data_IF_938703611982
#
_entry.id   IF_938703611982
#
_cell.length_a   1.000
_cell.length_b   1.000
_cell.length_c   1.000
_cell.angle_alpha   90.00
_cell.angle_beta   90.00
_cell.angle_gamma   90.00
#
_symmetry.space_group_name_H-M   'P 1'
#
loop_
_entity.id
_entity.type
_entity.pdbx_description
1 polymer ?
#
# COMPACT_ATOMS: atom_id res chain seq x y z
N UNK A 1 12.19 10.92 -1.65
CA UNK A 1 13.19 9.68 -1.13
C UNK A 1 14.68 9.73 -0.95
N UNK A 2 15.00 9.82 -2.34
CA UNK A 2 16.59 9.87 -3.38
C UNK A 2 16.52 12.22 -2.91
N UNK A 3 16.00 12.54 -3.13
CA UNK A 3 16.28 14.19 -2.81
C UNK A 3 16.68 14.18 -1.31
N UNK A 4 15.93 13.21 -0.47
CA UNK A 4 16.42 13.97 0.91
C UNK A 4 14.87 14.33 1.86
N UNK A 5 14.40 15.20 0.73
CA UNK A 5 13.10 16.22 1.08
C UNK A 5 12.55 15.60 3.43
N UNK A 6 12.64 14.57 3.49
CA UNK A 6 11.83 13.86 4.22
C UNK A 6 12.98 13.27 5.32
N UNK A 7 14.49 13.62 5.09
CA UNK A 7 15.45 13.49 5.88
C UNK A 7 14.65 13.75 7.50
N UNK A 8 15.07 13.24 8.30
CA UNK A 8 14.88 13.27 9.64
C UNK A 8 13.61 13.32 10.32
N UNK A 9 12.69 13.27 9.37
CA UNK A 9 11.30 12.84 9.66
C UNK A 9 11.42 11.28 9.91
N UNK A 10 10.74 10.82 11.17
CA UNK A 10 10.12 9.18 11.95
C UNK A 10 9.18 8.84 11.28
N UNK A 11 8.95 7.52 10.46
CA UNK A 11 7.51 7.31 10.41
C UNK A 11 7.16 5.97 11.31
N UNK A 12 6.16 6.37 12.04
CA UNK A 12 5.53 5.18 12.63
C UNK A 12 4.89 4.42 11.49
N UNK A 13 3.88 4.84 10.41
CA UNK A 13 3.67 3.69 9.39
C UNK A 13 4.17 4.69 7.97
N UNK A 14 3.91 3.22 6.99
CA UNK A 14 4.35 3.79 5.95
C UNK A 14 3.94 2.47 4.64
N UNK A 15 3.41 3.67 3.64
CA UNK A 15 2.52 2.55 2.77
C UNK A 15 2.58 2.45 1.77
N UNK A 16 2.59 1.35 0.87
CA UNK A 16 3.13 1.04 -0.51
C UNK A 16 2.19 0.70 -1.43
N UNK A 17 1.94 1.60 -2.52
CA UNK A 17 0.13 1.61 -3.36
C UNK A 17 0.42 0.24 -4.25
N UNK A 18 1.43 0.85 -5.32
CA UNK A 18 1.75 0.16 -6.70
C UNK A 18 3.00 0.74 -7.00
N UNK A 19 3.90 0.16 -7.83
CA UNK A 19 4.88 0.69 -8.99
C UNK A 19 4.84 -0.03 -10.36
N UNK A 20 4.59 1.25 -10.92
CA UNK A 20 4.53 1.08 -12.80
C UNK A 20 5.28 1.79 -12.88
N UNK A 21 5.53 1.61 -14.44
CA UNK A 21 6.78 2.41 -15.02
C UNK A 21 6.16 3.43 -15.48
N UNK A 22 6.99 4.67 -14.20
CA UNK A 22 6.48 5.65 -14.50
C UNK A 22 8.07 6.73 -13.87
N UNK A 23 7.83 8.01 -14.47
CA UNK A 23 9.43 8.81 -14.30
C UNK A 23 10.72 7.90 -15.24
N UNK A 24 11.13 7.08 -15.98
CA UNK A 24 11.92 6.10 -16.66
C UNK A 24 13.29 7.42 -16.66
N UNK A 25 12.87 8.44 -17.12
CA UNK A 25 13.86 9.20 -17.48
C UNK A 25 14.67 9.80 -16.52
N UNK A 26 14.39 9.93 -15.09
CA UNK A 26 15.25 10.02 -13.48
C UNK A 26 15.53 9.04 -13.23
N UNK A 27 14.84 7.51 -13.30
CA UNK A 27 15.71 6.44 -12.34
C UNK A 27 16.60 5.38 -13.07
N UNK A 28 16.22 6.17 -14.00
CA UNK A 28 17.41 4.70 -15.60
C UNK A 28 16.52 3.48 -15.64
N UNK A 29 16.33 2.48 -14.43
CA UNK A 29 15.60 1.43 -14.56
C UNK A 29 14.37 1.45 -12.98
N UNK A 30 13.56 0.42 -13.23
CA UNK A 30 12.76 0.29 -12.45
C UNK A 30 13.46 -0.59 -10.91
N UNK A 31 14.40 -0.92 -10.99
CA UNK A 31 15.25 -1.46 -10.34
C UNK A 31 16.08 -0.49 -9.10
N UNK A 32 16.12 0.42 -9.72
CA UNK A 32 16.62 1.86 -9.00
C UNK A 32 15.67 3.01 -8.49
N UNK A 33 14.61 2.59 -9.55
CA UNK A 33 13.26 3.49 -8.52
C UNK A 33 12.78 2.68 -7.47
N UNK A 34 12.40 1.44 -7.71
CA UNK A 34 12.18 0.71 -6.18
C UNK A 34 13.16 0.76 -5.62
N UNK A 35 14.16 0.65 -5.52
CA UNK A 35 15.54 0.98 -4.49
C UNK A 35 15.45 1.96 -3.65
N UNK A 36 14.79 2.93 -4.62
CA UNK A 36 14.94 4.69 -4.01
C UNK A 36 13.27 4.58 -3.15
N UNK A 37 12.04 4.05 -3.66
CA UNK A 37 11.04 4.31 -2.77
C UNK A 37 10.80 2.95 -2.02
N UNK A 38 12.08 1.95 -1.60
CA UNK A 38 12.22 1.46 -0.06
C UNK A 38 13.02 1.72 0.72
N UNK A 39 13.89 2.82 0.52
CA UNK A 39 14.31 3.78 1.76
C UNK A 39 13.27 4.03 2.77
N UNK A 40 11.95 4.54 2.31
CA UNK A 40 11.04 4.62 3.41
C UNK A 40 10.83 3.62 4.57
N UNK A 41 10.87 2.07 3.77
CA UNK A 41 10.33 1.13 4.72
C UNK A 41 12.04 0.82 5.72
N UNK A 42 13.20 1.64 5.77
CA UNK A 42 14.43 1.19 6.43
C UNK A 42 14.78 2.52 7.02
N UNK A 43 15.38 2.04 8.27
CA UNK A 43 15.81 3.31 9.18
C UNK A 43 16.48 4.05 8.47
N UNK A 44 16.99 5.55 9.08
CA UNK A 44 15.95 6.05 9.39
C UNK A 44 15.30 6.35 9.70
N UNK A 45 14.30 6.28 8.80
CA UNK A 45 12.83 6.42 8.02
C UNK A 45 11.28 5.57 8.87
N UNK A 46 11.65 4.50 8.54
CA UNK A 46 10.95 3.75 9.89
C UNK A 46 11.83 3.26 10.75
N UNK A 47 11.15 3.71 11.69
CA UNK A 47 11.50 3.35 13.27
C UNK A 47 10.95 2.37 13.80
N UNK A 48 12.05 1.60 15.14
CA UNK A 48 11.54 0.45 15.93
C UNK A 48 9.44 0.43 16.17
N UNK A 49 9.62 -0.49 15.78
CA UNK A 49 7.63 -0.64 16.04
C UNK A 49 6.60 0.16 14.35
N UNK A 50 7.60 0.67 13.34
CA UNK A 50 6.82 1.25 12.59
C UNK A 50 6.14 -0.31 11.74
N UNK A 51 5.01 0.29 11.37
CA UNK A 51 4.10 -0.83 10.02
C UNK A 51 4.37 -0.36 8.87
N UNK A 52 4.86 -1.18 8.10
CA UNK A 52 4.47 -1.11 6.71
C UNK A 52 3.18 -1.65 6.09
N UNK A 53 2.06 -1.12 5.62
CA UNK A 53 1.17 -1.02 4.72
C UNK A 53 1.22 -1.35 3.24
N UNK A 54 1.20 -2.56 3.13
CA UNK A 54 1.71 -3.07 1.63
C UNK A 54 0.86 -3.66 0.37
N UNK A 55 0.56 -3.41 -1.06
CA UNK A 55 -0.01 -3.75 -1.25
C UNK A 55 0.50 -5.21 -2.09
N UNK A 56 -0.38 -6.03 -1.41
CA UNK A 56 -0.33 -7.90 -1.85
C UNK A 56 -0.12 -7.99 -3.03
N UNK A 57 -0.84 -7.44 -4.65
CA UNK A 57 -1.38 -7.65 -5.40
C UNK A 57 -0.57 -6.92 -6.69
N UNK A 58 0.48 -6.08 -6.30
CA UNK A 58 1.82 -5.90 -6.67
C UNK A 58 2.60 -6.48 -6.71
N UNK A 59 3.38 -6.99 -7.72
CA UNK A 59 4.89 -7.57 -7.42
C UNK A 59 6.08 -6.87 -6.54
N UNK A 60 6.25 -5.90 -6.53
CA UNK A 60 6.84 -5.31 -5.95
C UNK A 60 6.76 -4.83 -4.37
N UNK A 61 4.91 -5.00 -4.32
CA UNK A 61 4.65 -4.66 -2.97
C UNK A 61 4.89 -6.45 -2.00
N UNK A 62 4.78 -7.30 -2.57
CA UNK A 62 5.20 -8.40 -2.19
C UNK A 62 6.62 -8.79 -2.06
N UNK A 63 7.27 -8.11 -3.00
CA UNK A 63 9.37 -8.07 -2.58
C UNK A 63 9.65 -7.35 -1.75
N UNK A 64 8.32 -6.02 -1.28
CA UNK A 64 8.86 -5.61 -0.04
C UNK A 64 8.10 -5.93 1.38
N UNK A 65 6.98 -6.80 1.32
CA UNK A 65 7.12 -7.43 2.46
C UNK A 65 7.64 -8.44 2.74
N UNK A 66 8.63 -9.18 2.10
CA UNK A 66 9.57 -10.08 1.94
C UNK A 66 11.12 -9.91 2.59
N UNK A 67 10.74 -8.83 2.41
CA UNK A 67 12.45 -7.41 2.78
C UNK A 67 12.25 -6.67 3.87
N UNK A 68 11.30 -6.50 3.99
CA UNK A 68 10.87 -5.26 5.02
C UNK A 68 11.44 -6.11 6.78
N UNK A 69 12.16 -5.45 7.29
CA UNK A 69 12.33 -5.40 9.08
C UNK A 69 11.04 -5.06 9.86
N UNK A 70 10.56 -4.48 9.13
CA UNK A 70 9.23 -3.67 10.30
C UNK A 70 8.23 -4.57 10.09
N UNK A 71 6.96 -4.16 11.20
CA UNK A 71 5.56 -4.86 10.58
C UNK A 71 4.95 -4.71 9.88
N UNK A 72 4.17 -6.34 9.00
CA UNK A 72 3.86 -5.84 7.48
C UNK A 72 2.15 -5.77 7.79
N UNK A 73 1.57 -5.74 7.37
CA UNK A 73 -0.09 -5.25 7.00
C UNK A 73 -0.54 -5.39 5.79
N UNK A 74 -0.61 -6.58 5.10
CA UNK A 74 -1.27 -6.43 3.87
C UNK A 74 -2.69 -6.24 3.35
N UNK A 75 -2.51 -5.43 2.05
CA UNK A 75 -3.83 -5.01 1.71
C UNK A 75 -3.93 -5.70 -0.22
N UNK A 76 -5.03 -5.96 -0.63
CA UNK A 76 -5.44 -6.05 -1.58
C UNK A 76 -7.19 -6.57 -2.00
N UNK A 77 -7.24 -7.04 -3.33
CA UNK A 77 -8.25 -7.54 -3.43
C UNK A 77 -8.10 -9.49 -3.77
N UNK A 78 -6.65 -10.02 -3.37
CA UNK A 78 -6.39 -11.46 -3.49
C UNK A 78 -6.83 -11.73 -1.63
N UNK A 79 -7.06 -13.14 -1.91
CA UNK A 79 -7.57 -13.77 -0.53
C UNK A 79 -6.48 -14.18 0.43
N UNK A 80 -5.42 -13.70 0.08
CA UNK A 80 -4.01 -13.50 1.17
C UNK A 80 -3.77 -12.51 1.73
N UNK A 81 -4.91 -11.01 1.67
CA UNK A 81 -4.61 -9.95 1.87
C UNK A 81 -5.53 -9.81 3.51
N UNK A 82 -4.40 -9.67 4.44
CA UNK A 82 -5.29 -9.38 5.52
C UNK A 82 -5.86 -8.20 6.02
N UNK A 83 -6.27 -7.01 4.73
CA UNK A 83 -7.27 -6.03 4.61
C UNK A 83 -8.19 -6.40 3.45
N UNK A 84 -8.85 -6.92 2.73
CA UNK A 84 -9.05 -7.14 1.92
C UNK A 84 -10.79 -6.62 1.15
N UNK A 85 -10.89 -6.69 0.13
CA UNK A 85 -12.29 -6.48 -0.83
C UNK A 85 -12.61 -7.25 -1.47
N UNK A 86 -13.77 -7.81 -1.59
CA UNK A 86 -14.49 -8.69 -2.62
C UNK A 86 -16.43 -7.91 -2.79
N UNK A 87 -16.92 -8.75 -3.88
CA UNK A 87 -18.13 -8.05 -4.20
C UNK A 87 -18.15 -6.67 -4.79
N UNK A 88 -16.85 -6.73 -5.49
CA UNK A 88 -16.83 -5.30 -6.25
C UNK A 88 -17.90 -5.07 -7.23
N UNK A 89 -18.72 -3.99 -6.67
CA UNK A 89 -19.81 -3.18 -7.86
C UNK A 89 -19.37 -1.56 -8.29
N UNK A 90 -18.74 -1.91 -9.25
CA UNK A 90 -17.84 -0.57 -9.49
C UNK A 90 -19.32 0.37 -11.03
N UNK A 91 -19.51 1.00 -10.51
CA UNK A 91 -20.42 2.05 -11.32
C UNK A 91 -19.45 3.39 -11.80
N UNK A 92 -20.26 4.12 -12.63
CA UNK A 92 -20.24 5.59 -12.91
C UNK A 92 -20.50 6.52 -12.04
N UNK A 93 -20.89 6.28 -11.08
CA UNK A 93 -21.43 6.83 -9.75
C UNK A 93 -21.29 6.61 -8.48
N UNK A 94 -21.13 5.61 -8.36
CA UNK A 94 -20.38 5.09 -7.32
C UNK A 94 -19.28 4.00 -7.06
N UNK A 95 -18.63 3.46 -6.40
CA UNK A 95 -18.14 2.05 -6.15
C UNK A 95 -18.58 1.33 -4.91
N UNK A 96 -18.93 0.43 -4.51
CA UNK A 96 -19.83 -0.50 -3.49
C UNK A 96 -18.40 -1.93 -3.85
N UNK A 97 -18.57 -2.56 -2.08
CA UNK A 97 -17.35 -3.59 -2.26
C UNK A 97 -18.10 -3.99 -0.94
N UNK A 98 -17.35 -5.19 -0.08
CA UNK A 98 -17.25 -5.76 0.80
C UNK A 98 -16.04 -5.84 1.55
N UNK A 99 -15.29 -4.45 2.40
CA UNK A 99 -14.14 -4.97 3.35
C UNK A 99 -14.39 -6.08 4.32
N UNK A 100 -12.97 -6.86 4.02
CA UNK A 100 -12.75 -7.81 5.10
C UNK A 100 -10.98 -7.54 6.36
N UNK A 101 -11.15 -8.11 7.18
CA UNK A 101 -10.56 -7.75 8.28
C UNK A 101 -10.71 -8.33 9.45
N UNK A 102 -9.63 -9.41 9.70
CA UNK A 102 -9.74 -10.17 11.26
C UNK A 102 -11.22 -11.03 11.70
N UNK A 103 -11.64 -11.53 10.46
CA UNK A 103 -13.01 -12.47 10.61
C UNK A 103 -14.22 -11.39 10.41
N UNK A 104 -13.95 -9.81 10.04
CA UNK A 104 -15.38 -9.02 9.98
C UNK A 104 -14.75 -8.26 8.36
N UNK A 105 -16.64 -7.93 8.06
CA UNK A 105 -17.03 -8.39 6.87
C UNK A 105 -18.35 -6.81 6.63
N UNK A 106 -17.33 -5.64 6.28
CA UNK A 106 -18.34 -4.07 6.48
C UNK A 106 -18.76 -3.85 4.89
N UNK A 107 -19.47 -3.37 4.23
CA UNK A 107 -19.86 -3.10 3.25
C UNK A 107 -19.58 -1.77 3.33
N UNK A 108 -19.09 -0.96 2.36
CA UNK A 108 -18.12 0.07 1.99
C UNK A 108 -19.10 0.76 0.73
N UNK A 109 -19.86 2.09 0.69
CA UNK A 109 -19.91 2.52 -0.55
C UNK A 109 -19.28 3.83 -0.63
N UNK A 110 -18.96 4.28 -1.50
CA UNK A 110 -17.57 5.45 -1.66
C UNK A 110 -17.86 6.18 -3.40
N UNK A 111 -18.07 7.16 -3.58
CA UNK A 111 -17.90 8.33 -4.68
C UNK A 111 -16.36 8.49 -5.48
N UNK A 112 -15.61 7.16 -4.86
CA UNK A 112 -14.23 7.36 -5.61
C UNK A 112 -14.94 6.54 -6.62
N UNK A 113 -14.41 6.67 -7.85
CA UNK A 113 -14.44 5.79 -8.99
C UNK A 113 -13.63 4.80 -9.20
N UNK A 114 -13.98 3.55 -9.63
CA UNK A 114 -12.81 2.33 -10.26
C UNK A 114 -12.12 1.95 -9.26
N UNK A 115 -11.72 0.73 -9.62
CA UNK A 115 -10.60 -0.48 -8.63
C UNK A 115 -9.64 0.03 -8.30
N UNK A 116 -8.64 0.88 -8.74
CA UNK A 116 -7.39 1.75 -7.97
C UNK A 116 -8.31 2.19 -6.57
N UNK A 117 -9.36 2.94 -6.94
CA UNK A 117 -9.78 3.76 -5.86
C UNK A 117 -10.05 2.47 -4.27
N UNK A 118 -10.48 1.52 -4.76
CA UNK A 118 -10.74 0.11 -3.76
C UNK A 118 -9.45 0.31 -3.22
N UNK A 119 -8.32 -0.11 -4.18
CA UNK A 119 -6.70 -0.15 -3.59
C UNK A 119 -6.31 0.80 -2.65
N UNK A 120 -6.76 2.22 -3.05
CA UNK A 120 -6.46 3.10 -2.00
C UNK A 120 -7.52 3.52 -0.64
N UNK A 121 -8.95 2.57 -0.81
CA UNK A 121 -9.20 2.95 -0.07
C UNK A 121 -9.21 1.79 1.67
N UNK A 122 -8.83 0.47 0.64
CA UNK A 122 -7.89 -0.60 1.61
C UNK A 122 -6.77 -0.43 2.29
N UNK A 123 -5.84 0.22 1.25
CA UNK A 123 -4.84 1.06 2.13
C UNK A 123 -4.95 2.31 2.95
N UNK A 124 -6.03 3.05 3.36
CA UNK A 124 -6.59 4.23 4.11
C UNK A 124 -6.70 3.32 5.16
N UNK A 125 -7.72 2.29 4.92
CA UNK A 125 -8.31 1.35 6.18
C UNK A 125 -7.19 0.68 6.77
N UNK A 126 -6.52 0.01 6.06
CA UNK A 126 -5.48 -0.70 6.56
C UNK A 126 -4.31 0.11 7.57
N UNK A 127 -4.30 1.66 7.42
CA UNK A 127 -3.72 2.57 8.01
C UNK A 127 -4.26 3.06 9.55
N UNK A 128 -5.62 2.93 9.24
CA UNK A 128 -6.55 3.11 10.51
C UNK A 128 -6.81 2.05 11.65
N UNK A 129 -6.56 0.46 10.75
CA UNK A 129 -6.82 -0.58 11.74
C UNK A 129 -5.37 -0.94 12.36
N UNK A 130 -3.99 -0.90 12.18
CA UNK A 130 -3.20 -1.10 12.31
C UNK A 130 -2.85 -0.64 13.77
#
# INVERSE_FOLDING_TARGET
>A
LDQQRVAGCRFTTVVFTNLTQDHLDYHRDMESYFAAKGLLFRPPLAVAGTVAVLNSDDPYGRRLAATTAVGVLTYGLGPGAAVRATDLDLRSEHSRFTLHHEGHAVPITTRLLGEVNVYNVLAAAAVGLR
#
